data_IF_211831343105
#
_entry.id   IF_211831343105
#
_cell.length_a   1.000
_cell.length_b   1.000
_cell.length_c   1.000
_cell.angle_alpha   90.00
_cell.angle_beta   90.00
_cell.angle_gamma   90.00
#
_symmetry.space_group_name_H-M   'P 1'
#
loop_
_entity.id
_entity.type
_entity.pdbx_description
1 polymer ?
#
# COMPACT_ATOMS: atom_id res chain seq x y z
N UNK A 1 11.43 -19.73 -6.04
CA UNK A 1 9.99 -19.17 -5.93
C UNK A 1 9.01 -19.80 -6.62
N UNK A 2 7.99 -20.46 -6.34
CA UNK A 2 7.48 -21.07 -7.25
C UNK A 2 6.60 -20.19 -8.13
N UNK A 3 6.34 -20.47 -9.43
CA UNK A 3 5.85 -20.11 -10.56
C UNK A 3 4.23 -19.15 -10.23
N UNK A 4 3.22 -19.59 -9.58
CA UNK A 4 1.79 -18.67 -8.81
C UNK A 4 2.22 -17.92 -7.78
N UNK A 5 3.10 -18.08 -7.09
CA UNK A 5 3.42 -16.88 -6.00
C UNK A 5 3.95 -15.65 -6.81
N UNK A 6 5.05 -15.81 -8.10
CA UNK A 6 5.34 -14.98 -8.99
C UNK A 6 4.22 -13.80 -9.72
N UNK A 7 3.39 -14.90 -10.24
CA UNK A 7 2.28 -14.80 -10.81
C UNK A 7 0.91 -13.51 -9.79
N UNK A 8 0.95 -13.91 -8.86
CA UNK A 8 0.34 -13.69 -7.80
C UNK A 8 0.97 -12.26 -7.20
N UNK A 9 2.35 -12.10 -7.06
CA UNK A 9 3.15 -10.74 -6.73
C UNK A 9 2.62 -9.84 -7.67
N UNK A 10 3.32 -10.10 -9.16
CA UNK A 10 3.29 -9.42 -9.86
C UNK A 10 1.62 -8.86 -10.37
N UNK A 11 0.20 -9.61 -10.39
CA UNK A 11 -0.76 -9.24 -10.21
C UNK A 11 -1.32 -7.94 -9.49
N UNK A 12 -0.47 -8.05 -8.04
CA UNK A 12 -0.54 -7.36 -6.90
C UNK A 12 -0.11 -6.00 -6.99
N UNK A 13 1.29 -5.95 -7.28
CA UNK A 13 1.81 -5.17 -8.15
C UNK A 13 1.20 -4.25 -9.02
N UNK A 14 0.81 -4.63 -9.82
CA UNK A 14 -0.14 -4.28 -11.44
C UNK A 14 -1.31 -3.46 -10.71
N UNK A 15 -2.07 -4.18 -9.53
CA UNK A 15 -3.14 -3.79 -9.07
C UNK A 15 -2.65 -2.63 -8.15
N UNK A 16 -1.94 -2.83 -7.29
CA UNK A 16 -1.74 -1.34 -6.50
C UNK A 16 -0.87 -0.16 -7.48
N UNK A 17 -0.28 -0.55 -8.63
CA UNK A 17 0.46 0.47 -9.51
C UNK A 17 -1.50 1.46 -10.44
N UNK A 18 -2.57 0.90 -10.55
CA UNK A 18 -3.06 0.83 -10.72
C UNK A 18 -4.21 1.67 -9.97
N UNK A 19 -4.04 1.71 -8.88
CA UNK A 19 -4.77 2.30 -7.50
C UNK A 19 -4.12 3.51 -7.82
N UNK A 20 -3.15 3.42 -7.79
CA UNK A 20 -1.94 4.89 -7.74
C UNK A 20 -2.32 6.00 -8.54
N UNK A 21 -2.41 5.29 -9.85
CA UNK A 21 -2.95 6.17 -10.99
C UNK A 21 -4.12 6.37 -10.82
N UNK A 22 -5.33 5.92 -10.09
CA UNK A 22 -6.59 6.38 -9.69
C UNK A 22 -6.62 7.29 -8.58
N UNK A 23 -5.45 7.23 -7.86
CA UNK A 23 -5.56 8.81 -6.82
C UNK A 23 -5.27 9.79 -7.47
N UNK A 24 -4.81 9.86 -8.41
CA UNK A 24 -3.71 10.66 -9.34
C UNK A 24 -4.59 11.09 -10.23
N UNK A 25 -5.28 10.68 -10.50
CA UNK A 25 -6.76 10.97 -11.91
C UNK A 25 -7.51 11.61 -10.88
N UNK A 26 -7.99 10.89 -9.88
CA UNK A 26 -8.76 12.04 -8.90
C UNK A 26 -8.62 12.95 -8.25
N UNK A 27 -7.41 12.97 -7.62
CA UNK A 27 -6.58 14.19 -7.34
C UNK A 27 -7.04 15.23 -8.69
N UNK A 28 -6.28 14.90 -9.55
CA UNK A 28 -6.31 16.27 -10.49
C UNK A 28 -8.16 16.54 -11.46
N UNK A 29 -8.99 15.54 -11.10
CA UNK A 29 -10.33 15.97 -11.25
C UNK A 29 -11.05 16.44 -9.53
N UNK A 30 -10.22 17.02 -8.45
CA UNK A 30 -10.46 17.05 -7.31
C UNK A 30 -11.66 16.16 -6.48
N UNK A 31 -11.47 15.17 -6.70
CA UNK A 31 -12.27 14.00 -6.01
C UNK A 31 -11.24 13.29 -4.51
N UNK A 32 -11.16 14.43 -3.58
CA UNK A 32 -10.55 14.21 -2.86
C UNK A 32 -10.36 13.66 -1.70
N UNK A 33 -11.60 12.73 -1.36
CA UNK A 33 -12.27 11.90 -0.41
C UNK A 33 -11.84 10.32 -1.55
N UNK A 34 -12.11 10.50 -2.45
CA UNK A 34 -11.73 8.98 -3.49
C UNK A 34 -10.71 8.67 -3.61
N UNK A 35 -9.63 9.44 -3.90
CA UNK A 35 -8.68 9.92 -3.74
C UNK A 35 -7.93 9.52 -2.58
N UNK A 36 -8.19 9.48 -2.12
CA UNK A 36 -7.64 9.13 -0.31
C UNK A 36 -7.53 7.80 -0.52
N UNK A 37 -9.00 7.35 -0.66
CA UNK A 37 -9.28 5.84 -0.19
C UNK A 37 -8.28 4.98 -1.76
N UNK A 38 -7.91 5.61 -3.11
CA UNK A 38 -7.29 5.05 -3.71
C UNK A 38 -5.75 4.64 -3.19
N UNK A 39 -5.20 5.73 -2.99
CA UNK A 39 -4.34 5.64 -2.14
C UNK A 39 -3.75 5.01 -1.48
N UNK A 40 -5.06 4.82 0.06
CA UNK A 40 -4.75 3.50 1.05
C UNK A 40 -4.26 2.81 0.34
N UNK A 41 -5.38 2.48 -0.63
CA UNK A 41 -5.76 0.59 -1.65
C UNK A 41 -4.30 0.54 -2.24
N UNK A 42 -3.63 1.51 -2.96
CA UNK A 42 -2.55 1.16 -3.38
C UNK A 42 -1.61 0.47 -2.16
N UNK A 43 -1.38 1.48 -1.29
CA UNK A 43 0.03 0.67 -0.20
C UNK A 43 -0.53 -0.15 0.29
N UNK A 44 -2.13 -0.52 0.46
CA UNK A 44 -2.52 -1.90 1.15
C UNK A 44 -2.69 -3.05 0.03
N UNK A 45 -2.63 -2.79 -0.87
CA UNK A 45 -2.72 -4.36 -2.22
C UNK A 45 -0.77 -4.01 -2.50
N UNK A 46 0.05 -3.41 -2.22
CA UNK A 46 1.58 -3.65 -2.20
C UNK A 46 2.12 -4.52 -1.21
N UNK A 47 0.96 -3.82 0.26
CA UNK A 47 1.39 -5.26 1.52
C UNK A 47 1.31 -6.07 1.16
N UNK A 48 -0.22 -6.56 0.60
CA UNK A 48 -0.35 -8.23 -0.11
C UNK A 48 0.30 -8.44 -1.07
N UNK A 49 1.29 -8.21 -1.94
CA UNK A 49 2.36 -8.33 -2.61
C UNK A 49 3.64 -9.19 -1.61
N UNK A 50 3.83 -8.61 -0.78
CA UNK A 50 4.72 -9.05 0.32
C UNK A 50 4.12 -10.27 0.90
N UNK A 51 2.90 -10.64 1.25
CA UNK A 51 1.88 -11.26 1.86
C UNK A 51 2.34 -12.73 0.95
N UNK A 52 2.12 -12.39 -0.34
CA UNK A 52 2.24 -13.03 -1.28
C UNK A 52 3.34 -14.20 -1.64
N UNK A 53 4.18 -13.44 -1.64
CA UNK A 53 5.61 -13.79 -1.33
C UNK A 53 6.09 -14.61 -0.04
N UNK A 54 5.80 -14.14 0.89
CA UNK A 54 5.64 -14.93 2.36
C UNK A 54 4.73 -16.40 2.44
N UNK A 55 3.91 -16.08 1.17
CA UNK A 55 2.73 -17.09 1.14
C UNK A 55 1.75 -17.55 2.77
N UNK A 56 1.48 -16.18 2.57
CA UNK A 56 0.56 -15.74 3.50
C UNK A 56 -0.43 -15.29 3.14
N UNK A 57 -1.71 -14.75 3.72
CA UNK A 57 -3.01 -14.05 3.74
C UNK A 57 -3.43 -13.91 4.85
N UNK A 58 -4.42 -12.71 4.70
CA UNK A 58 -5.23 -12.43 5.78
C UNK A 58 -6.38 -12.03 5.05
N UNK A 59 -7.96 -11.97 6.19
CA UNK A 59 -8.82 -11.50 5.53
C UNK A 59 -9.45 -10.11 5.55
N UNK A 60 -8.53 -9.93 7.26
CA UNK A 60 -9.10 -8.62 7.52
C UNK A 60 -8.07 -7.36 7.68
N UNK A 61 -8.20 -6.35 7.40
CA UNK A 61 -6.96 -5.07 7.10
C UNK A 61 -6.11 -5.46 8.19
N UNK A 62 -6.78 -5.44 9.56
CA UNK A 62 -6.16 -5.40 10.48
C UNK A 62 -5.04 -6.51 10.74
N UNK A 63 -5.18 -7.52 10.47
CA UNK A 63 -4.60 -8.68 10.46
C UNK A 63 -3.11 -8.28 9.09
N UNK A 64 -3.81 -8.01 8.03
CA UNK A 64 -2.65 -7.55 6.87
C UNK A 64 -1.21 -6.31 7.42
N UNK A 65 -2.04 -5.35 8.21
CA UNK A 65 -1.35 -3.65 8.56
C UNK A 65 -0.33 -4.54 9.43
N UNK A 66 -1.06 -5.66 10.40
CA UNK A 66 -0.07 -6.26 11.78
C UNK A 66 0.84 -6.87 11.24
N UNK A 67 0.70 -7.95 10.26
CA UNK A 67 1.95 -8.67 9.51
C UNK A 67 2.93 -7.89 9.26
N UNK A 68 2.51 -6.74 8.05
CA UNK A 68 3.79 -5.79 7.63
C UNK A 68 4.30 -5.11 8.99
N UNK A 69 3.97 -4.77 9.72
CA UNK A 69 4.27 -4.07 10.93
C UNK A 69 5.51 -5.78 11.76
N UNK A 70 4.84 -6.18 11.98
CA UNK A 70 5.93 -7.81 12.33
C UNK A 70 6.80 -7.86 12.10
N UNK A 71 6.74 -8.27 10.40
CA UNK A 71 7.51 -9.05 9.11
C UNK A 71 8.60 -8.11 8.78
N UNK A 72 8.06 -7.05 8.88
CA UNK A 72 8.99 -6.01 7.84
C UNK A 72 9.30 -4.80 8.71
N UNK A 73 8.59 -4.11 9.36
CA UNK A 73 8.66 -3.00 9.96
C UNK A 73 9.77 -2.94 11.56
N UNK A 74 9.74 -4.00 12.11
CA UNK A 74 9.97 -4.65 13.44
C UNK A 74 11.82 -5.19 12.93
N UNK A 75 11.39 -5.74 12.08
CA UNK A 75 12.80 -6.92 11.76
C UNK A 75 13.76 -5.71 10.42
N UNK A 76 13.64 -4.89 10.59
CA UNK A 76 13.95 -3.60 9.99
C UNK A 76 14.19 -4.06 8.80
N UNK A 77 13.46 -4.26 8.04
CA UNK A 77 13.05 -4.57 6.21
C UNK A 77 13.15 -3.20 5.37
N UNK A 78 12.17 -2.38 6.43
CA UNK A 78 11.60 -0.88 6.16
C UNK A 78 11.52 -0.52 7.21
N UNK A 79 12.34 1.18 6.93
CA UNK A 79 11.68 1.88 7.65
C UNK A 79 10.78 1.98 8.12
N UNK A 80 10.78 2.86 9.45
CA UNK A 80 9.52 3.13 10.67
C UNK A 80 8.50 3.62 9.98
N UNK A 81 8.77 4.99 9.20
CA UNK A 81 7.81 5.59 8.35
C UNK A 81 7.02 4.94 7.61
N UNK A 82 7.11 4.05 7.02
CA UNK A 82 5.93 3.12 6.19
C UNK A 82 5.33 2.57 7.04
N UNK A 83 5.57 1.93 8.30
CA UNK A 83 4.40 1.39 9.02
C UNK A 83 3.14 2.94 9.61
N UNK A 84 3.82 4.38 9.80
CA UNK A 84 3.26 5.17 9.84
C UNK A 84 2.52 5.63 8.52
N UNK A 85 3.29 5.83 7.53
CA UNK A 85 1.86 5.68 6.18
C UNK A 85 0.62 4.93 6.43
N UNK A 86 1.16 3.71 6.52
CA UNK A 86 0.23 2.68 6.20
C UNK A 86 -1.16 3.01 7.55
N UNK A 87 -0.85 3.30 8.69
CA UNK A 87 -1.47 3.21 9.58
C UNK A 87 -2.28 4.17 9.04
N UNK A 88 -1.69 5.47 9.19
CA UNK A 88 -1.96 6.79 8.65
C UNK A 88 -3.24 7.03 8.04
N UNK A 89 -2.66 6.16 6.93
CA UNK A 89 -3.71 6.01 5.47
C UNK A 89 -5.22 5.05 5.49
N UNK A 90 -4.91 4.24 6.52
CA UNK A 90 -5.98 3.42 7.32
C UNK A 90 -7.12 4.24 7.45
N UNK A 91 -6.69 4.93 8.41
CA UNK A 91 -6.74 5.77 10.08
C UNK A 91 -7.79 7.02 8.93
N UNK A 92 -7.55 7.66 8.05
CA UNK A 92 -7.44 8.64 7.35
C UNK A 92 -9.07 7.97 6.17
N UNK A 93 -8.75 6.97 5.52
CA UNK A 93 -9.85 6.37 4.92
C UNK A 93 -10.67 6.26 5.67
N UNK A 94 -10.89 5.68 6.88
CA UNK A 94 -11.51 5.43 8.16
C UNK A 94 -12.72 6.30 8.21
N UNK A 95 -11.80 7.65 8.15
CA UNK A 95 -12.55 8.77 8.95
C UNK A 95 -13.64 9.62 7.76
N UNK A 96 -12.91 9.30 6.09
CA UNK A 96 -13.10 9.77 5.38
C UNK A 96 -14.58 9.06 4.65
N UNK A 97 -14.55 7.73 5.13
CA UNK A 97 -15.66 6.83 4.28
C UNK A 97 -16.95 6.51 5.49
N UNK A 98 -16.29 6.72 6.65
CA UNK A 98 -17.47 6.53 7.71
C UNK A 98 -17.83 8.06 9.06
N UNK A 99 -17.28 9.16 8.51
CA UNK A 99 -17.43 10.08 9.64
C UNK A 99 -18.23 11.15 8.51
N UNK A 100 -19.33 11.64 8.96
CA UNK A 100 -20.54 12.31 8.28
C UNK A 100 -19.50 14.02 8.57
N UNK A 101 -19.38 14.64 7.43
CA UNK A 101 -18.57 16.27 7.74
C UNK A 101 -17.40 16.08 7.65
N UNK A 102 -16.57 15.10 7.11
CA UNK A 102 -15.02 14.86 7.48
C UNK A 102 -14.71 15.87 5.95
N UNK A 103 -14.11 16.71 6.05
CA UNK A 103 -13.86 17.36 4.88
C UNK A 103 -11.83 17.36 4.60
N UNK A 104 -12.00 16.90 3.38
CA UNK A 104 -10.31 16.50 2.80
C UNK A 104 -9.67 17.44 1.90
N UNK A 105 -8.95 18.12 2.49
CA UNK A 105 -8.05 18.82 0.94
C UNK A 105 -7.37 18.45 0.34
N UNK A 106 -7.09 19.41 -1.12
CA UNK A 106 -6.18 19.11 -1.78
C UNK A 106 -4.93 18.45 -0.96
N UNK A 107 -4.40 19.60 -0.18
CA UNK A 107 -3.27 19.29 0.27
C UNK A 107 -2.75 17.55 0.98
N UNK A 108 -3.69 17.49 1.97
CA UNK A 108 -4.37 15.79 2.37
C UNK A 108 -4.15 14.53 1.53
N UNK A 109 -4.60 15.16 0.52
CA UNK A 109 -4.99 14.21 -0.53
C UNK A 109 -3.71 14.37 -1.82
N UNK A 110 -3.02 15.21 -1.88
CA UNK A 110 -1.83 14.86 -2.27
C UNK A 110 -0.57 14.68 -1.49
N UNK A 111 -0.60 14.47 -0.58
CA UNK A 111 0.01 14.01 0.80
C UNK A 111 0.48 12.99 0.70
N UNK A 112 -1.40 12.20 1.03
CA UNK A 112 -1.42 10.71 0.48
C UNK A 112 -1.21 9.99 -0.47
N UNK A 113 -1.03 11.10 -1.72
CA UNK A 113 -1.20 9.91 -2.98
C UNK A 113 0.47 9.81 -3.27
N UNK A 114 1.50 10.88 -2.17
CA UNK A 114 3.06 10.68 -2.60
C UNK A 114 3.10 10.36 -1.52
N UNK A 115 2.98 9.73 -0.63
CA UNK A 115 3.04 8.77 0.52
C UNK A 115 2.81 7.45 -0.18
N UNK A 116 1.94 7.27 -0.90
CA UNK A 116 1.19 5.52 -1.77
C UNK A 116 2.66 5.38 -2.80
N UNK A 117 2.70 6.62 -3.55
CA UNK A 117 3.94 6.30 -4.53
C UNK A 117 5.13 5.94 -3.82
N UNK A 118 5.72 6.46 -2.86
CA UNK A 118 6.66 6.41 -2.25
C UNK A 118 6.44 4.50 -1.80
N UNK A 119 5.65 4.62 -0.82
CA UNK A 119 5.75 3.19 -0.19
C UNK A 119 5.83 2.16 -1.44
N UNK A 120 5.31 2.00 -2.82
CA UNK A 120 4.67 1.33 -3.43
C UNK A 120 6.33 0.90 -4.47
N UNK A 121 6.74 2.03 -4.56
CA UNK A 121 8.33 2.07 -4.92
C UNK A 121 9.18 1.13 -3.96
N UNK A 122 8.85 1.69 -2.50
CA UNK A 122 9.86 1.08 -1.92
C UNK A 122 9.80 -0.40 -1.73
N UNK A 123 8.40 -1.14 -1.94
CA UNK A 123 8.02 -2.25 -1.61
C UNK A 123 8.60 -3.17 -2.98
N UNK A 124 7.90 -2.61 -4.38
CA UNK A 124 8.93 -2.78 -5.91
C UNK A 124 10.41 -2.96 -5.67
N UNK A 125 10.77 -2.23 -5.11
CA UNK A 125 12.62 -2.44 -4.86
C UNK A 125 12.98 -3.68 -4.30
N UNK A 126 12.10 -3.81 -2.98
CA UNK A 126 12.35 -4.90 -1.67
C UNK A 126 12.51 -6.21 -2.48
N UNK A 127 10.73 -6.27 -3.77
CA UNK A 127 10.60 -7.43 -4.14
C UNK A 127 11.66 -7.79 -5.12
N UNK A 128 11.89 -6.78 -5.90
CA UNK A 128 12.59 -7.40 -6.94
C UNK A 128 14.65 -7.52 -6.79
N UNK A 129 14.84 -7.19 -5.41
CA UNK A 129 16.28 -7.26 -4.70
C UNK A 129 15.60 -8.84 -4.55
N UNK A 130 14.64 -9.32 -3.95
CA UNK A 130 14.74 -10.49 -2.95
C UNK A 130 14.49 -11.64 -4.45
N UNK A 131 14.11 -11.31 -5.49
CA UNK A 131 14.32 -12.18 -6.78
C UNK A 131 15.20 -12.00 -7.12
N UNK A 132 16.07 -11.43 -7.19
CA UNK A 132 17.67 -11.58 -7.51
C UNK A 132 18.36 -12.00 -6.95
N UNK A 133 18.22 -11.66 -5.30
CA UNK A 133 19.02 -12.90 -4.13
C UNK A 133 18.66 -14.34 -4.32
N UNK A 134 17.15 -14.66 -5.07
CA UNK A 134 16.70 -16.05 -5.40
C UNK A 134 17.26 -16.61 -6.17
N UNK A 135 18.07 -15.84 -7.10
CA UNK A 135 18.48 -16.80 -8.49
C UNK A 135 19.55 -16.55 -8.61
N UNK A 136 20.32 -16.51 -7.60
CA UNK A 136 22.14 -16.75 -6.75
C UNK A 136 21.90 -17.74 -6.44
#
# INVERSE_FOLDING_TARGET
MPDNRRELIKYRLESARERLNSAEVLLASKSYKDSIGRSYYAMFTAVRALLAKDGVDYSKHAGVISYFQREYIKTQKFEKKYSKYLSQAFQIRNNTDYADFFVVSFEDAREQADRAREFLTAIEEFLKAEDIGENK
#
